data_IF_238653190524
#
_entry.id   IF_238653190524
#
_cell.length_a   1.000
_cell.length_b   1.000
_cell.length_c   1.000
_cell.angle_alpha   90.00
_cell.angle_beta   90.00
_cell.angle_gamma   90.00
#
_symmetry.space_group_name_H-M   'P 1'
#
loop_
_entity.id
_entity.type
_entity.pdbx_description
1 polymer ?
#
# COMPACT_ATOMS: atom_id res chain seq x y z
N UNK A 1 -11.30 13.80 21.31
CA UNK A 1 -11.73 12.70 22.27
C UNK A 1 -12.97 12.37 22.08
N UNK A 2 -12.31 10.84 21.28
CA UNK A 2 -13.15 9.38 21.00
C UNK A 2 -12.74 8.10 22.10
N UNK A 3 -14.16 7.70 22.50
CA UNK A 3 -13.60 7.38 23.79
C UNK A 3 -13.77 5.86 23.42
N UNK A 4 -13.15 4.90 22.07
CA UNK A 4 -13.19 3.86 21.92
C UNK A 4 -11.19 3.23 22.40
N UNK A 5 -10.44 2.68 23.17
CA UNK A 5 -9.43 2.35 23.33
C UNK A 5 -9.22 1.39 22.81
N UNK A 6 -9.35 0.92 21.60
CA UNK A 6 -8.86 0.32 21.10
C UNK A 6 -7.88 0.40 19.31
N UNK A 7 -8.72 1.77 19.14
CA UNK A 7 -8.09 2.34 17.56
C UNK A 7 -6.36 3.14 17.48
N UNK A 8 -6.38 3.74 19.09
CA UNK A 8 -4.92 4.00 19.60
C UNK A 8 -3.86 3.12 19.60
N UNK A 9 -3.40 1.72 19.63
CA UNK A 9 -2.60 1.07 19.91
C UNK A 9 -2.57 -0.25 18.40
N UNK A 10 -2.65 0.18 17.72
CA UNK A 10 -2.50 -0.70 16.37
C UNK A 10 -1.27 -0.06 15.54
N UNK A 11 -0.20 -0.25 15.92
CA UNK A 11 0.90 0.04 15.18
C UNK A 11 0.92 -0.34 14.41
N UNK A 12 0.82 -1.41 13.50
CA UNK A 12 0.48 -1.71 12.37
C UNK A 12 -0.19 -1.18 11.07
N UNK A 13 -1.12 -1.05 11.78
CA UNK A 13 -2.17 -0.23 10.77
C UNK A 13 -1.91 1.74 10.55
N UNK A 14 -1.06 2.00 11.37
CA UNK A 14 -0.59 3.32 11.26
C UNK A 14 0.65 3.68 10.56
N UNK A 15 1.37 2.19 10.56
CA UNK A 15 2.44 2.08 9.46
C UNK A 15 2.12 1.99 8.01
N UNK A 16 1.01 1.10 7.92
CA UNK A 16 0.29 1.05 6.41
C UNK A 16 -0.13 2.54 6.15
N UNK A 17 -0.73 3.08 7.01
CA UNK A 17 -1.44 4.55 5.99
C UNK A 17 0.01 5.19 6.28
N UNK A 18 0.86 5.07 7.00
CA UNK A 18 2.23 5.80 6.51
C UNK A 18 2.51 5.91 5.49
N UNK A 19 2.80 4.41 5.32
CA UNK A 19 3.12 4.13 3.95
C UNK A 19 2.24 4.36 2.65
N UNK A 20 1.15 4.01 2.26
CA UNK A 20 -0.08 5.10 1.80
C UNK A 20 0.14 6.47 1.41
N UNK A 21 0.27 7.10 2.59
CA UNK A 21 0.80 8.81 2.18
C UNK A 21 2.42 8.80 1.72
N UNK A 22 3.11 8.15 1.73
CA UNK A 22 4.26 7.83 1.04
C UNK A 22 3.96 8.16 -0.64
N UNK A 23 3.58 6.61 -0.75
CA UNK A 23 3.15 6.42 -1.99
C UNK A 23 1.98 6.79 -2.79
N UNK A 24 1.52 7.96 -1.99
CA UNK A 24 0.59 9.42 -2.73
C UNK A 24 1.54 10.41 -3.19
N UNK A 25 2.53 10.70 -2.39
CA UNK A 25 3.13 11.73 -2.27
C UNK A 25 4.47 11.93 -3.83
N UNK A 26 4.76 10.39 -3.64
CA UNK A 26 5.58 9.70 -4.40
C UNK A 26 4.74 9.69 -6.08
N UNK A 27 4.04 9.34 -6.02
CA UNK A 27 3.30 9.17 -7.00
C UNK A 27 2.84 10.78 -7.84
N UNK A 28 1.88 11.65 -6.53
CA UNK A 28 1.93 12.93 -7.08
C UNK A 28 3.03 13.60 -7.49
N UNK A 29 4.22 14.00 -6.57
CA UNK A 29 5.55 13.81 -6.95
C UNK A 29 6.35 13.71 -8.66
N UNK A 30 5.50 12.26 -8.58
CA UNK A 30 5.76 11.97 -10.51
C UNK A 30 5.23 12.90 -11.60
N UNK A 31 4.10 12.60 -11.15
CA UNK A 31 3.32 13.52 -12.09
C UNK A 31 3.27 14.57 -12.08
N UNK A 32 3.59 15.46 -11.09
CA UNK A 32 4.06 17.00 -10.72
C UNK A 32 5.22 17.08 -11.80
N UNK A 33 6.55 16.44 -11.47
CA UNK A 33 7.47 16.36 -12.35
C UNK A 33 7.66 15.84 -13.56
N UNK A 34 6.83 15.36 -13.82
CA UNK A 34 6.76 15.33 -15.49
C UNK A 34 5.50 15.94 -16.46
N UNK A 35 4.73 16.68 -15.75
CA UNK A 35 4.26 17.94 -16.42
C UNK A 35 5.00 18.84 -16.20
N UNK A 36 6.17 19.26 -15.46
CA UNK A 36 6.75 20.04 -15.79
C UNK A 36 7.98 19.79 -16.67
N UNK A 37 8.00 18.68 -17.44
CA UNK A 37 9.16 18.74 -17.83
C UNK A 37 10.30 17.42 -17.13
N UNK A 38 10.40 17.61 -16.06
CA UNK A 38 11.46 17.24 -15.22
C UNK A 38 11.08 15.63 -15.20
N UNK A 39 11.61 14.95 -16.51
CA UNK A 39 11.34 13.28 -16.67
C UNK A 39 12.66 12.23 -16.02
N UNK A 40 14.06 13.36 -14.91
CA UNK A 40 14.76 12.49 -14.57
C UNK A 40 14.26 12.75 -12.82
N UNK A 41 13.63 13.59 -12.59
CA UNK A 41 12.66 13.61 -10.91
C UNK A 41 11.92 12.26 -10.91
N UNK A 42 11.10 12.52 -12.25
CA UNK A 42 10.24 11.79 -12.26
C UNK A 42 9.88 9.94 -12.43
N UNK A 43 11.45 9.99 -12.98
CA UNK A 43 11.61 8.53 -12.91
C UNK A 43 12.57 7.67 -11.49
N UNK A 44 13.16 9.05 -11.24
CA UNK A 44 13.47 8.86 -9.66
C UNK A 44 12.62 8.59 -9.15
N UNK A 45 11.24 8.78 -8.52
CA UNK A 45 10.31 9.10 -7.79
C UNK A 45 9.23 7.93 -8.17
N UNK A 46 9.29 7.40 -9.64
CA UNK A 46 8.66 6.46 -9.93
C UNK A 46 9.50 4.87 -9.09
N UNK A 47 10.85 5.07 -9.51
CA UNK A 47 11.47 3.98 -8.41
C UNK A 47 11.13 4.04 -7.04
N UNK A 48 11.30 4.82 -6.30
CA UNK A 48 10.87 5.08 -5.04
C UNK A 48 9.86 4.36 -5.01
N UNK A 49 8.54 4.78 -5.23
CA UNK A 49 7.13 4.84 -5.40
C UNK A 49 7.43 3.21 -5.08
N UNK A 50 8.04 2.03 -6.38
CA UNK A 50 8.03 0.83 -6.60
C UNK A 50 8.50 0.30 -6.05
N UNK A 51 9.40 0.53 -5.26
CA UNK A 51 10.10 0.31 -3.89
C UNK A 51 9.42 0.33 -2.35
N UNK A 52 8.33 1.65 -2.35
CA UNK A 52 7.66 1.33 -1.24
C UNK A 52 6.96 0.76 -1.34
N UNK A 53 6.09 0.66 -2.44
CA UNK A 53 4.93 -0.66 -2.81
C UNK A 53 5.33 -2.39 -2.87
N UNK A 54 6.93 -2.17 -3.32
CA UNK A 54 7.15 -3.46 -3.15
C UNK A 54 6.70 -4.25 -1.64
N UNK A 55 7.34 -3.14 -0.18
CA UNK A 55 7.49 -3.93 0.50
C UNK A 55 5.99 -3.57 1.22
N UNK A 56 5.97 -2.85 0.92
CA UNK A 56 3.99 -2.42 1.13
C UNK A 56 3.42 -3.51 1.07
N UNK A 57 3.07 -3.98 -0.20
CA UNK A 57 2.24 -5.25 -0.79
C UNK A 57 2.84 -6.73 0.26
N UNK A 58 4.24 -6.75 0.33
CA UNK A 58 4.75 -8.09 1.02
C UNK A 58 4.29 -7.84 2.28
N UNK A 59 4.33 -6.85 3.19
CA UNK A 59 3.53 -6.80 4.49
C UNK A 59 2.24 -7.40 4.84
N UNK A 60 1.53 -6.94 3.52
CA UNK A 60 -0.24 -7.21 3.91
C UNK A 60 -0.35 -8.28 3.17
N UNK A 61 -0.29 -8.89 1.65
CA UNK A 61 -0.45 -9.99 0.98
C UNK A 61 -0.04 -11.58 2.26
N UNK A 62 1.25 -11.06 2.32
CA UNK A 62 1.58 -11.96 3.60
C UNK A 62 1.28 -12.55 4.95
N UNK A 63 0.80 -11.27 5.38
CA UNK A 63 0.12 -10.88 6.64
C UNK A 63 -0.83 -10.35 6.59
N UNK A 64 -1.97 -9.25 6.95
CA UNK A 64 -2.86 -9.01 7.50
C UNK A 64 -4.05 -10.03 5.94
N UNK A 65 -3.48 -9.84 4.75
CA UNK A 65 -4.53 -10.12 3.73
C UNK A 65 -4.55 -11.53 3.81
N UNK A 66 -3.45 -12.68 4.18
CA UNK A 66 -3.29 -13.76 4.46
C UNK A 66 -3.96 -13.96 5.54
N UNK A 67 -3.98 -13.33 6.48
CA UNK A 67 -4.77 -13.75 7.77
C UNK A 67 -6.34 -13.39 7.61
N UNK A 68 -7.05 -12.30 7.16
CA UNK A 68 -8.46 -11.70 6.75
C UNK A 68 -8.63 -13.23 5.89
N UNK A 69 -7.86 -13.54 4.70
CA UNK A 69 -8.33 -14.35 3.55
C UNK A 69 -8.77 -15.64 4.10
N UNK A 70 -8.36 -16.03 5.36
CA UNK A 70 -9.00 -17.27 6.09
C UNK A 70 -10.26 -17.41 6.30
N UNK A 71 -11.38 -16.39 6.45
CA UNK A 71 -12.79 -16.45 5.71
C UNK A 71 -12.96 -15.93 4.12
N UNK A 72 -13.97 -16.86 3.77
CA UNK A 72 -14.42 -16.94 2.82
C UNK A 72 -15.17 -15.63 1.89
N UNK A 73 -15.76 -14.82 3.12
CA UNK A 73 -15.90 -13.66 3.13
C UNK A 73 -15.20 -12.66 2.34
N UNK A 74 -13.91 -12.67 3.63
CA UNK A 74 -12.65 -11.57 3.41
C UNK A 74 -12.08 -11.66 1.68
N UNK A 75 -12.35 -13.39 1.59
CA UNK A 75 -11.72 -13.30 0.39
C UNK A 75 -12.39 -13.03 -0.97
N UNK A 76 -13.27 -12.69 -1.38
CA UNK A 76 -13.91 -12.48 -2.26
C UNK A 76 -13.76 -10.72 -2.32
N UNK A 77 -13.18 -9.89 -1.51
CA UNK A 77 -12.95 -8.55 -1.28
C UNK A 77 -11.31 -8.52 -1.57
N UNK A 78 -10.36 -9.41 -0.90
CA UNK A 78 -9.02 -9.33 -0.60
C UNK A 78 -8.69 -9.47 -2.26
N UNK A 79 -8.67 -10.45 -3.17
CA UNK A 79 -8.98 -11.22 -4.35
C UNK A 79 -8.28 -10.36 -5.22
N UNK A 80 -9.33 -8.93 -5.34
CA UNK A 80 -9.76 -7.98 -6.08
C UNK A 80 -7.78 -7.00 -6.33
N UNK A 81 -7.90 -6.78 -4.65
CA UNK A 81 -6.57 -5.64 -4.13
C UNK A 81 -5.64 -6.59 -4.84
N UNK A 82 -5.16 -7.70 -4.36
CA UNK A 82 -3.94 -8.59 -4.51
C UNK A 82 -3.49 -8.23 -6.08
N UNK A 83 -4.68 -8.56 -7.09
CA UNK A 83 -4.71 -8.46 -8.37
C UNK A 83 -4.64 -6.73 -8.73
N UNK A 84 -4.81 -5.94 -8.41
CA UNK A 84 -4.76 -4.79 -8.20
C UNK A 84 -2.78 -4.32 -7.98
N UNK A 85 -2.39 -5.10 -7.24
CA UNK A 85 -1.07 -4.92 -6.86
C UNK A 85 -0.20 -5.28 -7.77
N UNK A 86 -0.82 -6.57 -8.32
CA UNK A 86 0.52 -7.26 -9.93
C UNK A 86 0.19 -6.70 -10.76
N UNK A 87 -1.23 -5.48 -10.91
CA UNK A 87 -1.17 -4.72 -12.16
C UNK A 87 -0.34 -3.46 -12.22
N UNK A 88 -0.38 -3.11 -10.73
CA UNK A 88 0.54 -1.96 -10.66
C UNK A 88 1.95 -2.48 -10.77
N UNK A 89 2.49 -3.43 -10.12
CA UNK A 89 3.99 -3.48 -10.02
C UNK A 89 4.37 -4.18 -11.55
N UNK A 90 3.48 -4.39 -12.34
CA UNK A 90 3.92 -5.10 -13.56
C UNK A 90 4.25 -3.73 -14.41
N UNK A 91 2.95 -2.49 -14.15
CA UNK A 91 3.34 -1.21 -14.95
C UNK A 91 4.42 -1.05 -14.28
N UNK A 92 4.74 -0.55 -13.19
CA UNK A 92 5.53 0.45 -12.87
C UNK A 92 7.40 0.09 -13.10
N UNK A 93 7.22 -1.88 -13.37
CA UNK A 93 8.42 -2.53 -13.91
C UNK A 93 8.95 -2.21 -15.46
N UNK A 94 7.51 -1.23 -15.73
CA UNK A 94 7.63 -1.71 -17.13
C UNK A 94 7.49 -0.17 -18.11
N UNK A 95 7.12 0.86 -17.74
CA UNK A 95 7.06 1.98 -17.85
C UNK A 95 8.24 2.71 -18.49
N UNK A 96 8.35 3.69 -19.52
CA UNK A 96 8.94 4.09 -20.20
C UNK A 96 8.30 5.56 -20.13
N UNK A 97 8.97 6.56 -19.40
CA UNK A 97 8.80 8.01 -19.17
C UNK A 97 8.99 8.37 -20.61
N UNK A 98 9.67 8.55 -21.68
CA UNK A 98 10.07 9.27 -22.70
C UNK A 98 8.86 8.83 -23.44
N UNK A 99 7.96 8.04 -23.35
CA UNK A 99 6.73 7.67 -24.24
C UNK A 99 5.35 8.13 -23.57
N UNK A 100 5.37 9.27 -24.48
CA UNK A 100 3.87 10.04 -24.21
C UNK A 100 2.43 8.92 -23.46
N UNK A 101 2.41 8.02 -24.00
CA UNK A 101 1.39 6.62 -23.65
C UNK A 101 1.93 6.09 -22.58
N UNK A 102 2.94 6.01 -22.13
CA UNK A 102 3.31 5.31 -20.92
C UNK A 102 3.08 6.86 -19.48
N UNK A 103 3.50 7.60 -19.78
CA UNK A 103 3.15 9.04 -19.05
C UNK A 103 1.39 9.46 -18.57
N UNK A 104 0.55 9.38 -19.24
CA UNK A 104 -0.51 9.06 -19.72
C UNK A 104 -0.88 7.61 -18.42
N UNK A 105 -0.20 6.67 -19.02
CA UNK A 105 -0.58 5.25 -17.77
C UNK A 105 0.06 5.11 -16.43
N UNK A 106 1.22 6.16 -16.21
CA UNK A 106 0.97 6.43 -14.65
C UNK A 106 0.26 7.44 -14.08
N UNK A 107 -0.38 8.73 -14.67
CA UNK A 107 -1.31 9.10 -14.00
C UNK A 107 -2.78 8.82 -13.48
N UNK A 108 -2.87 7.42 -14.75
CA UNK A 108 -4.40 7.18 -14.24
C UNK A 108 -3.93 6.01 -13.44
N UNK A 109 -2.49 5.49 -13.36
CA UNK A 109 -1.99 4.70 -11.90
C UNK A 109 -2.23 5.47 -10.43
N UNK A 110 -1.85 6.36 -10.82
CA UNK A 110 -1.65 7.35 -9.48
C UNK A 110 -3.41 7.50 -8.93
N UNK A 111 -4.32 7.62 -9.90
CA UNK A 111 -5.42 7.89 -9.32
C UNK A 111 -6.17 6.29 -8.86
N UNK A 112 -5.83 5.65 -9.59
CA UNK A 112 -5.89 3.84 -9.07
C UNK A 112 -5.95 3.61 -7.78
N UNK A 113 -4.26 3.67 -7.82
CA UNK A 113 -3.84 3.53 -6.41
C UNK A 113 -4.13 5.07 -4.94
N UNK A 114 -5.45 5.80 -5.14
CA UNK A 114 -6.05 6.43 -3.95
C UNK A 114 -6.52 5.66 -4.14
N UNK A 115 -7.49 5.52 -5.20
CA UNK A 115 -8.83 4.13 -5.13
C UNK A 115 -8.80 3.16 -4.76
N UNK A 116 -7.56 2.41 -4.86
CA UNK A 116 -7.23 1.24 -3.72
C UNK A 116 -6.83 1.52 -2.39
N UNK A 117 -6.36 2.39 -1.85
CA UNK A 117 -5.69 3.07 -0.36
C UNK A 117 -7.06 3.09 -0.29
N UNK A 118 -8.17 3.93 -0.58
CA UNK A 118 -9.28 4.09 -0.11
C UNK A 118 -10.23 2.40 -0.24
N UNK A 119 -10.12 1.94 -0.79
CA UNK A 119 -10.61 0.44 0.00
C UNK A 119 -10.44 0.14 0.92
N UNK A 120 -8.68 -0.16 1.05
CA UNK A 120 -8.65 -0.41 2.34
C UNK A 120 -8.16 0.01 3.07
N UNK A 121 -8.36 1.51 3.75
CA UNK A 121 -8.50 2.32 4.53
C UNK A 121 -10.04 2.47 5.26
N UNK A 122 -10.76 2.47 4.28
CA UNK A 122 -12.41 2.54 4.89
C UNK A 122 -13.15 1.07 4.73
N UNK A 123 -12.17 0.21 4.23
CA UNK A 123 -13.14 -0.89 4.10
C UNK A 123 -12.62 -2.11 4.78
N UNK A 124 -11.36 -2.64 4.46
CA UNK A 124 -10.29 -3.52 4.80
C UNK A 124 -9.93 -3.44 6.10
N UNK A 125 -8.97 -2.18 6.35
CA UNK A 125 -8.88 -1.82 7.87
C UNK A 125 -9.57 -1.47 8.92
N UNK A 126 -10.67 -0.69 8.75
CA UNK A 126 -11.44 -0.59 9.92
C UNK A 126 -12.58 -2.26 10.11
N UNK A 127 -12.47 -3.52 9.18
CA UNK A 127 -12.70 -4.57 9.36
C UNK A 127 -12.02 -5.42 10.28
N UNK A 128 -10.88 -5.20 9.17
CA UNK A 128 -9.51 -5.94 10.80
C UNK A 128 -9.36 -5.94 12.37
N UNK A 129 -9.87 -4.35 12.70
CA UNK A 129 -10.25 -4.38 14.17
C UNK A 129 -11.35 -4.79 14.56
N UNK A 130 -12.39 -5.58 14.01
CA UNK A 130 -12.99 -6.71 14.73
C UNK A 130 -13.36 -7.97 14.47
N UNK A 131 -12.46 -8.11 13.46
CA UNK A 131 -12.33 -9.77 12.92
C UNK A 131 -11.24 -10.48 13.40
N UNK A 132 -10.25 -9.88 13.47
CA UNK A 132 -8.70 -10.61 13.81
C UNK A 132 -8.67 -10.72 15.62
N UNK A 133 -7.60 -11.72 15.96
CA UNK A 133 -7.75 -11.60 17.16
C UNK A 133 -6.09 -11.73 17.26
N UNK A 134 -5.56 -11.59 18.77
CA UNK A 134 -3.98 -11.55 19.17
C UNK A 134 -2.80 -12.41 18.62
N UNK A 135 -3.18 -13.59 18.06
CA UNK A 135 -2.53 -14.49 17.18
C UNK A 135 -2.75 -13.70 15.95
N UNK A 136 -3.81 -13.52 15.76
CA UNK A 136 -3.77 -13.02 14.30
C UNK A 136 -3.26 -11.52 13.64
N UNK A 137 -3.23 -11.13 14.71
CA UNK A 137 -2.50 -9.52 14.99
C UNK A 137 -1.01 -9.74 15.01
N UNK A 138 -0.50 -10.42 15.56
CA UNK A 138 1.20 -10.79 15.97
C UNK A 138 1.56 -11.47 14.60
N UNK A 139 0.66 -12.47 13.91
CA UNK A 139 1.07 -12.66 12.90
C UNK A 139 1.46 -11.80 11.60
N UNK A 140 0.31 -10.95 11.65
CA UNK A 140 0.50 -9.82 10.63
C UNK A 140 1.63 -8.63 10.92
N UNK A 141 1.75 -8.49 12.41
CA UNK A 141 2.79 -7.91 12.83
C UNK A 141 4.24 -8.40 12.24
N UNK A 142 4.20 -9.74 12.24
CA UNK A 142 5.96 -10.09 12.20
C UNK A 142 5.49 -10.74 10.57
N UNK A 143 4.61 -10.47 9.86
CA UNK A 143 4.95 -10.51 7.75
C UNK A 143 5.37 -8.56 7.69
N UNK A 144 4.48 -8.09 8.32
CA UNK A 144 5.27 -6.49 8.25
C UNK A 144 6.48 -6.28 8.40
N UNK A 145 7.21 -6.79 9.51
CA UNK A 145 8.52 -6.44 10.39
C UNK A 145 9.36 -7.62 9.12
N UNK A 146 8.97 -8.56 8.31
CA UNK A 146 9.59 -9.69 7.24
C UNK A 146 9.98 -8.55 6.26
N UNK A 147 8.71 -7.73 6.21
CA UNK A 147 9.16 -6.71 4.60
C UNK A 147 9.44 -6.07 4.82
N UNK A 148 10.22 -5.50 5.97
CA UNK A 148 10.62 -4.13 6.48
C UNK A 148 11.85 -4.35 6.99
N UNK A 149 12.84 -5.07 6.83
CA UNK A 149 13.84 -5.67 7.22
C UNK A 149 15.25 -4.50 7.84
N UNK A 150 14.68 -4.05 9.62
CA UNK A 150 15.39 -3.10 9.99
C UNK A 150 15.43 -1.92 10.19
N UNK A 151 13.86 -1.72 9.99
CA UNK A 151 12.52 -1.22 10.84
C UNK A 151 11.97 -0.77 11.55
N UNK A 152 11.59 -0.25 12.28
CA UNK A 152 10.69 -0.26 13.84
C UNK A 152 9.29 0.02 13.86
N UNK A 153 8.34 -0.76 13.77
CA UNK A 153 6.87 -0.51 13.85
C UNK A 153 6.87 0.81 14.77
N UNK A 154 5.97 1.52 14.37
CA UNK A 154 5.48 2.87 14.89
C UNK A 154 5.05 2.74 16.45
N UNK A 155 6.09 3.14 17.24
CA UNK A 155 6.01 3.34 19.05
C UNK A 155 6.29 1.94 19.78
N UNK A 156 7.29 1.03 18.64
CA UNK A 156 7.99 0.47 18.98
C UNK A 156 9.57 1.15 20.06
#
# INVERSE_FOLDING_TARGET
MCHYCGCRDMPLLMDYIAEHERAVDLSGGAVRAMDAGDLHTARRLVSELASELGSHWQGEENGLFAVMARDPLWLAHIEPLVQEHRELEQLLAALDLDSPRDRERLRVAAAELREHIAKEEDGLFPASLTGLDGDEWDASMAAWRAAHPGALMAHE
#
